data_IF_468630279271
#
_entry.id   IF_468630279271
#
_cell.length_a   1.000
_cell.length_b   1.000
_cell.length_c   1.000
_cell.angle_alpha   90.00
_cell.angle_beta   90.00
_cell.angle_gamma   90.00
#
_symmetry.space_group_name_H-M   'P 1'
#
loop_
_entity.id
_entity.type
_entity.pdbx_description
1 polymer ?
#
# COMPACT_ATOMS: atom_id res chain seq x y z
N UNK A 1 -9.37 16.97 -41.29
CA UNK A 1 -10.35 16.62 -42.11
C UNK A 1 -10.95 15.19 -41.97
N UNK A 2 -12.17 14.20 -41.50
CA UNK A 2 -12.98 13.47 -41.38
C UNK A 2 -11.73 12.11 -40.95
N UNK A 3 -12.17 11.60 -40.11
CA UNK A 3 -13.83 10.78 -39.95
C UNK A 3 -13.76 10.30 -38.23
N UNK A 4 -14.80 10.19 -37.57
CA UNK A 4 -14.81 10.02 -36.64
C UNK A 4 -15.93 9.15 -36.58
N UNK A 5 -16.13 7.70 -36.31
CA UNK A 5 -16.94 6.48 -36.10
C UNK A 5 -17.05 6.43 -34.84
N UNK A 6 -18.22 6.94 -34.42
CA UNK A 6 -18.48 6.05 -32.92
C UNK A 6 -19.72 5.07 -33.27
N UNK A 7 -19.11 4.14 -32.38
CA UNK A 7 -20.29 3.03 -32.50
C UNK A 7 -21.43 2.31 -31.24
N UNK A 8 -21.95 3.34 -31.15
CA UNK A 8 -22.87 2.71 -29.85
C UNK A 8 -23.85 1.44 -30.09
N UNK A 9 -23.73 0.57 -29.38
CA UNK A 9 -24.69 0.06 -28.90
C UNK A 9 -24.75 -0.76 -27.44
N UNK A 10 -26.50 -0.27 -27.85
CA UNK A 10 -27.55 0.09 -27.04
C UNK A 10 -27.47 -1.64 -26.44
N UNK A 11 -27.66 -1.61 -25.18
CA UNK A 11 -28.16 -3.23 -24.56
C UNK A 11 -29.19 -2.93 -23.49
N UNK A 12 -30.37 -3.83 -24.11
CA UNK A 12 -31.59 -3.34 -23.05
C UNK A 12 -31.60 -4.07 -21.98
N UNK A 13 -32.71 -2.94 -21.02
CA UNK A 13 -33.22 -3.24 -19.92
C UNK A 13 -34.04 -4.85 -19.86
N UNK A 14 -33.84 -5.37 -18.99
CA UNK A 14 -34.84 -6.87 -18.84
C UNK A 14 -35.41 -6.32 -17.58
N UNK A 15 -36.70 -6.13 -17.01
CA UNK A 15 -37.16 -5.77 -15.74
C UNK A 15 -38.49 -6.86 -15.71
N UNK A 16 -38.76 -8.11 -14.81
CA UNK A 16 -39.75 -8.95 -14.50
C UNK A 16 -39.67 -9.82 -13.42
N UNK A 17 -40.07 -9.25 -12.33
CA UNK A 17 -41.11 -10.13 -11.76
C UNK A 17 -41.11 -11.56 -11.30
N UNK A 18 -41.28 -11.83 -10.01
CA UNK A 18 -42.88 -11.68 -9.29
C UNK A 18 -43.01 -11.42 -7.74
N UNK A 19 -44.04 -10.67 -7.63
CA UNK A 19 -44.17 -10.83 -6.23
C UNK A 19 -45.16 -12.12 -5.54
N UNK A 20 -44.76 -12.96 -4.44
CA UNK A 20 -45.15 -13.84 -3.86
C UNK A 20 -45.67 -13.45 -2.26
N UNK A 21 -46.89 -12.99 -2.05
CA UNK A 21 -47.56 -13.22 -0.70
C UNK A 21 -48.34 -14.34 -0.36
N UNK A 22 -47.88 -15.01 0.47
CA UNK A 22 -48.51 -16.26 1.56
C UNK A 22 -48.61 -15.78 2.95
N UNK A 23 -49.74 -15.81 3.26
CA UNK A 23 -50.29 -15.46 4.90
C UNK A 23 -50.13 -16.93 5.62
N UNK A 24 -50.35 -16.66 6.80
CA UNK A 24 -50.44 -17.49 7.51
C UNK A 24 -49.89 -18.98 8.12
N UNK A 25 -49.23 -18.77 9.30
CA UNK A 25 -49.78 -19.11 10.63
C UNK A 25 -48.66 -18.77 11.49
N UNK A 26 -49.76 -18.44 13.02
CA UNK A 26 -48.10 -18.51 14.29
C UNK A 26 -48.13 -19.42 14.36
N UNK A 27 -46.77 -19.68 14.66
CA UNK A 27 -46.08 -20.83 15.30
C UNK A 27 -45.90 -20.26 16.90
N UNK A 28 -46.28 -21.42 17.71
CA UNK A 28 -46.29 -20.62 19.11
C UNK A 28 -44.97 -20.26 19.85
N UNK A 29 -44.30 -19.59 20.68
CA UNK A 29 -43.02 -19.29 21.62
C UNK A 29 -42.20 -20.31 21.89
N UNK A 30 -41.01 -19.91 21.03
CA UNK A 30 -39.98 -21.26 21.91
C UNK A 30 -39.31 -20.13 23.21
N UNK A 31 -39.63 -21.49 24.35
CA UNK A 31 -38.63 -20.71 25.63
C UNK A 31 -37.56 -20.35 25.57
N UNK A 32 -37.38 -19.20 26.37
CA UNK A 32 -36.00 -18.88 26.44
C UNK A 32 -34.76 -19.67 26.71
N UNK A 33 -33.86 -20.09 25.47
CA UNK A 33 -32.32 -20.86 25.64
C UNK A 33 -31.73 -19.93 26.14
N UNK A 34 -31.37 -20.00 27.25
CA UNK A 34 -29.91 -19.59 27.49
C UNK A 34 -28.38 -19.10 26.40
N UNK A 35 -28.48 -17.96 26.19
CA UNK A 35 -27.07 -17.79 25.99
C UNK A 35 -26.21 -18.48 26.28
N UNK A 36 -25.74 -19.37 24.96
CA UNK A 36 -24.42 -20.20 25.64
C UNK A 36 -22.97 -19.04 25.59
N UNK A 37 -22.36 -19.26 27.03
CA UNK A 37 -21.34 -18.41 26.81
C UNK A 37 -20.71 -18.31 25.83
N UNK A 38 -20.12 -17.10 25.35
CA UNK A 38 -19.17 -17.05 23.91
C UNK A 38 -17.85 -18.16 24.29
N UNK A 39 -17.96 -19.11 22.76
CA UNK A 39 -17.21 -19.54 22.66
C UNK A 39 -15.42 -19.11 22.92
N UNK A 40 -14.61 -19.98 24.05
CA UNK A 40 -13.41 -19.35 24.05
C UNK A 40 -13.04 -19.61 22.60
N UNK A 41 -12.19 -17.88 22.34
CA UNK A 41 -11.42 -17.68 21.09
C UNK A 41 -10.65 -18.84 20.20
N UNK A 42 -10.45 -18.67 19.27
CA UNK A 42 -9.55 -19.92 18.73
C UNK A 42 -8.61 -19.43 18.81
N UNK A 43 -7.90 -19.98 20.09
CA UNK A 43 -6.35 -19.93 19.80
C UNK A 43 -6.12 -20.56 18.41
N UNK A 44 -6.13 -20.47 17.66
CA UNK A 44 -5.54 -20.95 16.12
C UNK A 44 -4.42 -20.51 15.97
N UNK A 45 -3.09 -20.69 16.28
CA UNK A 45 -1.94 -20.36 16.03
C UNK A 45 -1.76 -19.76 14.72
N UNK A 46 -1.76 -18.28 14.68
CA UNK A 46 -1.73 -17.59 13.47
C UNK A 46 0.08 -17.16 12.95
N UNK A 47 0.44 -18.27 13.64
CA UNK A 47 2.34 -17.97 14.13
C UNK A 47 2.94 -18.58 13.06
N UNK A 48 2.38 -19.49 11.95
CA UNK A 48 2.54 -19.88 10.63
C UNK A 48 3.03 -19.34 9.77
N UNK A 49 2.42 -18.85 9.54
CA UNK A 49 3.02 -17.81 8.23
C UNK A 49 3.41 -16.59 8.67
N UNK A 50 4.12 -15.94 9.29
CA UNK A 50 4.72 -15.21 9.81
C UNK A 50 6.57 -15.43 10.29
N UNK A 51 6.37 -16.96 10.22
CA UNK A 51 7.58 -17.58 11.23
C UNK A 51 8.89 -17.27 10.60
N UNK A 52 9.09 -16.81 9.23
CA UNK A 52 10.74 -16.88 8.60
C UNK A 52 10.75 -15.42 8.07
N UNK A 53 10.07 -14.18 7.93
CA UNK A 53 10.35 -12.88 7.26
C UNK A 53 10.89 -12.54 7.92
N UNK A 54 12.63 -12.06 7.88
CA UNK A 54 13.06 -11.18 9.07
C UNK A 54 12.58 -9.67 9.10
N UNK A 55 11.53 -9.02 9.83
CA UNK A 55 11.27 -8.22 10.82
C UNK A 55 12.67 -7.77 11.10
N UNK A 56 12.67 -6.45 11.56
CA UNK A 56 13.65 -5.93 12.13
C UNK A 56 14.28 -6.32 13.38
N UNK A 57 12.72 -6.73 14.01
CA UNK A 57 12.69 -6.83 15.58
C UNK A 57 13.47 -8.45 15.36
N UNK A 58 13.75 -9.24 14.58
CA UNK A 58 14.05 -10.40 14.56
C UNK A 58 15.39 -11.02 13.80
N UNK A 59 15.85 -9.86 13.48
CA UNK A 59 17.58 -9.64 12.75
C UNK A 59 18.36 -9.50 13.88
N UNK A 60 19.06 -10.81 14.42
CA UNK A 60 20.01 -11.29 15.59
C UNK A 60 20.90 -10.20 15.25
N UNK A 61 21.70 -9.43 14.48
CA UNK A 61 22.62 -8.60 14.85
C UNK A 61 22.05 -7.52 14.90
N UNK A 62 20.44 -6.72 14.42
CA UNK A 62 19.86 -5.99 14.98
C UNK A 62 19.66 -5.44 16.35
N UNK A 63 19.05 -6.59 16.62
CA UNK A 63 18.39 -7.39 17.88
C UNK A 63 19.85 -7.36 18.97
N UNK A 64 21.04 -7.66 18.69
CA UNK A 64 22.25 -7.53 19.39
C UNK A 64 22.95 -6.52 19.58
N UNK A 65 22.76 -5.33 18.39
CA UNK A 65 23.53 -4.00 18.23
C UNK A 65 22.64 -2.87 18.29
N UNK A 66 21.23 -2.95 18.31
CA UNK A 66 20.34 -1.94 18.08
C UNK A 66 20.91 -1.22 17.20
N UNK A 67 21.57 -1.78 16.44
CA UNK A 67 22.40 -1.05 14.68
C UNK A 67 21.57 -1.74 13.47
N UNK A 68 21.26 -0.88 12.69
CA UNK A 68 21.25 -1.68 11.22
C UNK A 68 22.45 -1.80 10.62
N UNK A 69 23.01 -2.59 9.77
CA UNK A 69 23.94 -2.60 9.07
C UNK A 69 24.43 -1.67 8.43
N UNK A 70 25.92 -1.36 7.84
CA UNK A 70 26.38 -0.97 7.26
C UNK A 70 25.80 -0.50 5.50
N UNK A 71 24.89 0.63 5.31
CA UNK A 71 24.75 0.61 4.00
C UNK A 71 25.96 -0.56 3.34
N UNK A 72 25.27 -0.92 1.78
CA UNK A 72 25.79 -1.80 0.82
C UNK A 72 25.70 -1.06 -0.39
N UNK A 73 25.02 0.16 -0.36
CA UNK A 73 24.12 0.82 -1.65
C UNK A 73 24.51 2.81 -1.41
N UNK A 74 24.79 3.35 -2.10
CA UNK A 74 24.59 4.90 -2.23
C UNK A 74 23.54 5.69 -2.66
N UNK A 75 22.80 5.84 -1.24
CA UNK A 75 21.48 6.85 -1.80
C UNK A 75 21.53 8.13 -1.90
N UNK A 76 22.64 8.65 -1.64
CA UNK A 76 22.95 10.52 -1.31
C UNK A 76 22.49 11.49 -2.34
N UNK A 77 21.89 10.58 -3.68
CA UNK A 77 21.41 11.55 -4.62
C UNK A 77 19.95 11.45 -4.41
N UNK A 78 19.29 10.65 -3.84
CA UNK A 78 18.13 10.50 -3.17
C UNK A 78 17.73 11.15 -1.82
N UNK A 79 18.86 11.37 -1.22
CA UNK A 79 18.70 12.05 0.14
C UNK A 79 18.61 13.44 0.13
N UNK A 80 19.80 14.20 -0.67
CA UNK A 80 20.12 15.38 -0.92
C UNK A 80 18.40 16.02 -1.02
N UNK A 81 17.24 15.57 -1.71
CA UNK A 81 15.57 16.02 -1.12
C UNK A 81 15.13 15.15 -0.34
N UNK A 82 15.80 13.93 0.13
CA UNK A 82 14.80 13.22 0.75
C UNK A 82 15.66 12.76 1.85
N UNK A 83 16.16 13.68 2.61
CA UNK A 83 16.69 13.15 3.70
C UNK A 83 16.36 12.91 4.87
N UNK A 84 14.66 13.00 5.03
CA UNK A 84 13.99 12.19 5.86
C UNK A 84 14.06 10.50 6.35
N UNK A 85 14.43 10.13 4.87
CA UNK A 85 15.03 8.88 4.34
C UNK A 85 16.06 8.15 4.97
N UNK A 86 17.07 9.03 5.30
CA UNK A 86 18.36 8.79 5.96
C UNK A 86 18.30 7.35 6.97
N UNK A 87 17.78 8.16 8.11
CA UNK A 87 17.56 7.20 9.07
C UNK A 87 16.36 6.02 8.94
N UNK A 88 15.64 6.02 8.16
CA UNK A 88 14.41 5.17 8.04
C UNK A 88 14.53 3.89 8.17
N UNK A 89 13.94 2.58 8.95
CA UNK A 89 14.47 1.61 9.49
C UNK A 89 14.06 1.06 7.66
N UNK A 90 13.05 1.20 6.68
CA UNK A 90 12.92 0.36 6.18
C UNK A 90 14.07 0.27 4.80
N UNK A 91 14.56 1.93 5.12
CA UNK A 91 15.49 2.22 3.79
C UNK A 91 17.07 1.75 4.56
N UNK A 92 17.30 1.42 6.13
CA UNK A 92 18.27 0.92 6.45
C UNK A 92 18.81 -0.28 6.20
N UNK A 93 17.38 -1.39 6.60
CA UNK A 93 17.54 -2.46 6.40
C UNK A 93 17.68 -3.33 4.90
N UNK A 94 17.85 -2.54 3.85
CA UNK A 94 17.29 -2.78 2.48
C UNK A 94 18.60 -2.28 1.94
N UNK A 95 18.72 -1.24 2.37
CA UNK A 95 20.54 -0.69 2.02
C UNK A 95 21.56 -1.65 2.68
N UNK A 96 21.45 -2.37 4.05
CA UNK A 96 22.37 -3.24 4.62
C UNK A 96 22.15 -4.27 3.43
N UNK A 97 21.33 -4.94 2.70
CA UNK A 97 21.12 -5.91 1.83
C UNK A 97 21.69 -5.63 0.84
N UNK A 98 21.70 -4.52 0.11
CA UNK A 98 21.94 -4.30 -1.09
C UNK A 98 21.28 -3.40 -2.12
N UNK A 99 20.02 -3.28 -1.27
CA UNK A 99 19.13 -2.59 -2.02
C UNK A 99 19.01 -1.05 -1.87
N UNK A 100 19.19 -0.30 -3.51
CA UNK A 100 18.49 1.62 -3.14
C UNK A 100 17.60 1.91 -3.10
N UNK A 101 17.30 3.08 -3.29
CA UNK A 101 16.49 3.57 -3.68
C UNK A 101 15.88 3.09 -5.14
N UNK A 102 16.97 3.17 -6.32
CA UNK A 102 16.53 3.08 -7.50
C UNK A 102 16.05 1.53 -7.59
N UNK A 103 16.75 0.62 -6.78
CA UNK A 103 16.05 -1.37 -7.23
C UNK A 103 14.28 -1.01 -6.69
N UNK A 104 13.68 0.42 -6.17
CA UNK A 104 12.53 0.21 -6.39
C UNK A 104 11.65 1.59 -6.98
N UNK A 105 12.63 2.42 -6.92
CA UNK A 105 12.02 3.62 -7.19
C UNK A 105 12.02 4.01 -8.82
N UNK A 106 13.08 2.90 -9.52
CA UNK A 106 14.05 3.28 -10.72
C UNK A 106 14.79 4.37 -10.40
N UNK A 107 15.55 4.27 -11.86
CA UNK A 107 16.52 5.35 -11.99
C UNK A 107 16.53 7.23 -11.46
N UNK A 108 14.95 6.97 -12.01
CA UNK A 108 14.33 8.86 -11.45
C UNK A 108 15.65 9.86 -12.00
N UNK A 109 15.91 9.90 -13.15
CA UNK A 109 17.12 10.74 -13.56
C UNK A 109 16.11 12.05 -13.76
N UNK A 110 15.06 12.29 -14.33
CA UNK A 110 14.68 13.33 -14.20
C UNK A 110 13.98 13.94 -13.70
N UNK A 111 13.69 13.30 -12.14
CA UNK A 111 13.08 13.56 -10.95
C UNK A 111 14.13 13.88 -10.62
N UNK A 112 15.14 13.33 -10.28
CA UNK A 112 16.90 14.25 -8.90
C UNK A 112 17.21 15.27 -10.05
N UNK A 113 17.09 15.73 -11.49
CA UNK A 113 17.28 16.89 -11.94
C UNK A 113 15.89 18.13 -12.17
N UNK A 114 15.21 17.76 -11.43
CA UNK A 114 13.80 18.84 -11.12
C UNK A 114 14.06 19.18 -10.16
N UNK A 115 14.39 20.52 -9.61
CA UNK A 115 14.38 21.42 -8.48
C UNK A 115 13.04 21.51 -7.95
N UNK A 116 12.18 22.25 -9.28
CA UNK A 116 10.48 22.23 -9.46
C UNK A 116 9.72 21.06 -8.35
N UNK A 117 10.89 19.94 -8.38
CA UNK A 117 10.03 18.63 -8.32
C UNK A 117 8.71 18.49 -9.22
N UNK A 118 8.34 18.27 -9.97
CA UNK A 118 7.40 18.62 -11.08
C UNK A 118 6.99 17.49 -11.29
N UNK A 119 8.63 16.17 -11.45
CA UNK A 119 8.76 15.12 -12.35
C UNK A 119 8.56 13.90 -11.34
N UNK A 120 7.75 13.05 -10.82
CA UNK A 120 7.33 11.96 -10.46
C UNK A 120 8.88 11.12 -10.38
N UNK A 121 9.20 10.30 -9.48
CA UNK A 121 10.25 9.36 -9.69
C UNK A 121 10.03 8.16 -10.60
N UNK A 122 10.95 7.55 -11.18
CA UNK A 122 10.35 6.56 -12.62
C UNK A 122 9.17 5.40 -12.04
N UNK A 123 8.75 5.04 -10.90
CA UNK A 123 8.30 3.94 -10.12
C UNK A 123 7.40 4.78 -8.76
N UNK A 124 6.35 5.30 -8.92
CA UNK A 124 5.31 5.00 -7.64
C UNK A 124 4.55 4.01 -7.36
N UNK A 125 4.29 3.46 -6.12
CA UNK A 125 3.34 2.87 -5.89
C UNK A 125 2.12 2.87 -5.51
N UNK A 126 0.87 2.89 -6.35
CA UNK A 126 -0.29 2.70 -5.87
C UNK A 126 -0.61 1.79 -4.80
N UNK A 127 -1.52 2.01 -4.10
CA UNK A 127 -1.50 0.60 -2.93
C UNK A 127 -1.89 -0.56 -3.15
N UNK A 128 -2.27 -1.01 -4.63
CA UNK A 128 -3.00 -2.12 -5.05
C UNK A 128 -1.24 -2.83 -5.92
N UNK A 129 -0.59 -2.03 -6.02
CA UNK A 129 0.92 -2.59 -6.46
C UNK A 129 2.21 -2.76 -5.39
N UNK A 130 1.72 -2.21 -4.11
CA UNK A 130 2.87 -2.61 -3.09
C UNK A 130 3.25 -4.04 -2.77
N UNK A 131 1.98 -4.43 -2.59
CA UNK A 131 2.20 -6.10 -2.27
C UNK A 131 2.94 -6.88 -3.25
N UNK A 132 2.91 -6.55 -4.92
CA UNK A 132 3.36 -7.27 -5.50
C UNK A 132 4.46 -6.59 -5.95
N UNK A 133 5.08 -5.48 -5.55
CA UNK A 133 6.38 -5.02 -5.57
C UNK A 133 7.26 -5.71 -4.67
N UNK A 134 7.14 -5.60 -3.36
CA UNK A 134 7.65 -6.46 -2.00
C UNK A 134 8.09 -7.94 -2.38
N UNK A 135 7.30 -8.90 -3.32
CA UNK A 135 7.00 -10.29 -3.62
C UNK A 135 8.32 -10.68 -4.71
N UNK A 136 8.32 -9.42 -5.21
CA UNK A 136 9.45 -9.51 -6.50
C UNK A 136 11.05 -10.18 -5.61
N UNK A 137 11.56 -9.83 -4.61
CA UNK A 137 12.56 -10.03 -3.77
C UNK A 137 11.68 -10.85 -2.58
N UNK A 138 10.57 -10.86 -1.97
CA UNK A 138 10.22 -11.66 -1.05
C UNK A 138 9.03 -12.56 -1.24
N UNK A 139 9.58 -13.82 -2.52
CA UNK A 139 7.92 -14.47 -2.93
C UNK A 139 7.69 -15.05 -1.57
N UNK A 140 8.61 -16.06 -1.05
CA UNK A 140 8.23 -16.25 0.12
C UNK A 140 7.13 -16.30 1.83
N UNK A 141 6.61 -14.62 1.56
CA UNK A 141 5.51 -14.48 1.94
C UNK A 141 4.63 -13.95 0.94
N UNK A 142 4.71 -14.36 -0.11
CA UNK A 142 3.18 -14.51 -0.81
C UNK A 142 2.43 -15.06 -0.68
N UNK A 143 1.34 -14.57 -0.01
CA UNK A 143 0.01 -15.63 0.11
C UNK A 143 -0.31 -16.41 -0.19
N UNK A 144 -1.18 -17.76 -0.54
CA UNK A 144 -1.24 -18.64 -1.14
C UNK A 144 -2.54 -18.08 -2.09
N UNK A 145 -3.32 -18.49 -2.75
CA UNK A 145 -4.53 -18.24 -3.78
C UNK A 145 -5.21 -18.14 -2.45
N UNK A 146 -6.75 -17.51 -2.26
CA UNK A 146 -7.73 -17.71 -1.35
C UNK A 146 -7.04 -17.10 -0.06
N UNK A 147 -6.14 -16.31 -0.03
CA UNK A 147 -5.78 -16.59 1.62
C UNK A 147 -6.56 -15.38 2.06
N UNK A 148 -7.19 -15.29 3.39
CA UNK A 148 -8.12 -14.13 4.07
C UNK A 148 -6.93 -13.63 5.11
N UNK A 149 -7.04 -12.65 5.78
CA UNK A 149 -6.29 -12.28 7.10
C UNK A 149 -6.80 -12.75 8.16
N UNK A 150 -6.43 -13.16 9.56
CA UNK A 150 -6.82 -13.64 10.40
C UNK A 150 -7.99 -12.68 10.84
N UNK A 151 -7.48 -11.19 10.60
CA UNK A 151 -8.41 -9.96 11.04
C UNK A 151 -8.97 -9.17 9.99
N UNK A 152 -9.96 -9.09 9.70
CA UNK A 152 -11.20 -8.61 8.76
C UNK A 152 -10.35 -7.41 8.39
N UNK A 153 -9.99 -6.67 9.39
CA UNK A 153 -9.85 -5.03 8.99
C UNK A 153 -8.24 -5.15 8.51
N UNK A 154 -7.90 -5.98 8.56
CA UNK A 154 -6.20 -6.68 7.78
C UNK A 154 -6.35 -6.50 6.30
N UNK A 155 -7.47 -6.74 5.53
CA UNK A 155 -8.08 -7.01 4.27
C UNK A 155 -7.19 -6.07 3.28
N UNK A 156 -7.39 -4.96 3.78
CA UNK A 156 -7.00 -3.48 2.93
C UNK A 156 -5.41 -3.23 3.38
N UNK A 157 -4.96 -4.19 4.50
CA UNK A 157 -3.54 -3.43 4.50
C UNK A 157 -2.45 -3.87 3.52
N UNK A 158 -1.59 -3.19 3.56
CA UNK A 158 0.03 -3.27 2.59
C UNK A 158 1.22 -3.79 3.84
N UNK A 159 2.25 -4.35 3.01
CA UNK A 159 3.22 -4.48 3.66
C UNK A 159 3.98 -3.40 5.10
N UNK A 160 3.81 -2.40 4.61
CA UNK A 160 4.02 -0.93 5.08
C UNK A 160 2.90 -0.45 6.16
N UNK A 161 2.07 -0.84 5.74
CA UNK A 161 1.17 -1.02 6.89
C UNK A 161 1.51 -1.22 8.61
N UNK A 162 1.77 -2.86 8.51
CA UNK A 162 2.17 -3.32 9.61
C UNK A 162 4.05 -3.24 9.71
N UNK A 163 4.66 -3.29 8.62
CA UNK A 163 6.31 -3.55 8.90
C UNK A 163 6.90 -2.20 8.96
N UNK A 164 6.45 -1.30 8.40
CA UNK A 164 7.33 -0.02 8.04
C UNK A 164 6.92 0.74 7.72
N UNK A 165 7.17 2.35 8.14
CA UNK A 165 6.26 3.54 7.59
C UNK A 165 7.02 4.27 6.20
N UNK A 166 7.40 3.71 5.47
CA UNK A 166 8.05 4.49 4.12
C UNK A 166 6.83 5.10 2.98
N UNK A 167 6.64 6.64 3.99
CA UNK A 167 5.96 7.59 3.46
C UNK A 167 5.98 8.60 3.54
N UNK A 168 6.06 9.40 2.66
CA UNK A 168 6.44 10.92 2.52
C UNK A 168 4.84 11.62 3.67
N UNK A 169 4.86 12.12 4.93
CA UNK A 169 4.06 13.05 5.41
C UNK A 169 3.26 13.70 4.80
N UNK A 170 3.98 14.31 3.90
CA UNK A 170 4.03 16.07 3.55
C UNK A 170 4.26 15.46 2.13
N UNK A 171 3.67 16.33 1.24
CA UNK A 171 4.23 16.76 -0.23
C UNK A 171 3.08 17.60 -0.99
N UNK A 172 3.98 18.32 -1.59
CA UNK A 172 3.47 20.06 -2.00
C UNK A 172 3.22 19.67 -3.52
N UNK A 173 3.38 18.65 -3.71
CA UNK A 173 3.10 17.74 -5.11
C UNK A 173 2.37 16.45 -4.97
N UNK A 174 1.00 16.19 -5.46
CA UNK A 174 0.31 14.98 -5.42
C UNK A 174 -0.02 14.68 -6.77
N UNK A 175 0.71 13.25 -6.97
CA UNK A 175 0.51 12.91 -8.70
C UNK A 175 -0.09 11.28 -8.66
N UNK A 176 -1.17 11.31 -9.44
CA UNK A 176 -1.84 9.68 -10.13
C UNK A 176 -0.38 9.09 -10.07
N UNK A 177 0.03 7.69 -8.81
CA UNK A 177 0.54 6.93 -8.66
C UNK A 177 0.97 6.05 -10.04
N UNK A 178 -0.11 5.36 -10.21
CA UNK A 178 -0.16 4.43 -11.51
C UNK A 178 0.68 5.42 -12.86
N UNK A 179 0.30 6.33 -12.88
CA UNK A 179 0.76 7.04 -14.34
C UNK A 179 1.83 8.24 -14.41
N UNK A 180 1.67 8.94 -13.56
CA UNK A 180 2.68 9.71 -13.01
C UNK A 180 2.35 11.70 -12.96
N UNK A 181 0.71 11.19 -13.27
CA UNK A 181 0.19 12.47 -13.96
C UNK A 181 -0.18 13.57 -12.91
N UNK A 182 1.07 14.86 -12.50
CA UNK A 182 0.02 15.59 -11.51
C UNK A 182 -1.33 15.72 -11.67
N UNK A 183 -1.71 15.67 -9.96
CA UNK A 183 -3.61 15.56 -9.96
C UNK A 183 -3.89 17.05 -9.54
N UNK A 184 -3.07 17.62 -9.19
CA UNK A 184 -3.24 19.60 -8.79
C UNK A 184 -2.08 20.10 -8.99
N UNK A 185 -2.31 21.40 -9.07
CA UNK A 185 -0.92 22.43 -9.44
C UNK A 185 -1.09 22.65 -7.75
N UNK A 186 0.31 23.40 -7.63
CA UNK A 186 0.91 23.55 -6.29
C UNK A 186 -0.12 25.20 -6.44
N UNK A 187 -0.34 25.33 -4.83
CA UNK A 187 -1.30 26.74 -4.59
C UNK A 187 -0.14 27.65 -5.15
N UNK A 188 -0.85 28.74 -5.97
CA UNK A 188 0.23 29.68 -6.54
C UNK A 188 0.44 30.87 -5.31
N UNK A 189 1.93 30.76 -4.90
CA UNK A 189 2.97 31.17 -3.94
C UNK A 189 2.33 32.37 -3.80
N UNK A 190 1.83 32.80 -2.37
CA UNK A 190 1.31 34.22 -2.27
C UNK A 190 2.35 35.41 -2.21
N UNK A 191 3.74 34.72 -2.71
CA UNK A 191 4.86 35.76 -2.30
C UNK A 191 5.39 35.92 -4.12
N UNK A 192 4.67 35.97 -5.26
CA UNK A 192 4.73 36.38 -6.22
C UNK A 192 4.00 37.82 -6.81
N UNK A 193 3.39 38.44 -5.34
CA UNK A 193 2.30 39.07 -5.43
C UNK A 193 3.02 41.07 -4.94
N UNK A 194 4.13 40.76 -5.21
CA UNK A 194 4.61 42.17 -4.48
C UNK A 194 6.04 42.55 -4.72
N UNK A 195 6.22 42.86 -6.24
CA UNK A 195 6.88 43.91 -6.68
C UNK A 195 6.92 45.14 -5.54
N UNK A 196 8.01 45.67 -5.25
CA UNK A 196 7.99 47.14 -4.89
C UNK A 196 8.34 48.19 -6.14
#
# INVERSE_FOLDING_TARGET
MRLRLALALAVPLLAAGCAGKTAGTAAPAPAAAATPAPAPAPTGTTTALHANHPIPEQDPDFVRSGKPKPSLVDNLRCFTCHANYDDEPLVLFHAGGGVSCENCHGESKKHTNDEDNVTPPDIMYPREKIAAACWKCHPSVKPPPGFKPAVAEDANKVCTDCHFRHRLPQRQRVWDKATGKLLSEPPENPMTGTEP
#
